data_IF_374762645606
#
_entry.id   IF_374762645606
#
_cell.length_a   1.000
_cell.length_b   1.000
_cell.length_c   1.000
_cell.angle_alpha   90.00
_cell.angle_beta   90.00
_cell.angle_gamma   90.00
#
_symmetry.space_group_name_H-M   'P 1'
#
loop_
_entity.id
_entity.type
_entity.pdbx_description
1 polymer ?
#
# COMPACT_ATOMS: atom_id res chain seq x y z
N UNK A 1 4.53 4.79 -10.14
CA UNK A 1 3.81 6.53 -10.10
C UNK A 1 2.92 6.54 -11.42
N UNK A 2 1.40 6.15 -11.30
CA UNK A 2 0.37 6.46 -12.19
C UNK A 2 -0.56 7.11 -12.07
N UNK A 3 -0.42 8.47 -13.49
CA UNK A 3 -1.33 9.80 -12.93
C UNK A 3 -2.93 9.70 -13.15
N UNK A 4 -3.21 9.56 -11.69
CA UNK A 4 -4.81 9.65 -11.54
C UNK A 4 -5.56 8.10 -10.98
N UNK A 5 -6.38 8.85 -9.97
CA UNK A 5 -7.24 8.25 -9.28
C UNK A 5 -8.03 6.72 -9.59
N UNK A 6 -7.93 6.56 -10.97
CA UNK A 6 -8.91 5.84 -11.25
C UNK A 6 -7.41 4.48 -10.96
N UNK A 7 -6.41 4.91 -12.01
CA UNK A 7 -5.47 3.82 -12.45
C UNK A 7 -5.37 2.81 -11.01
N UNK A 8 -5.14 3.90 -9.89
CA UNK A 8 -4.24 2.67 -8.63
C UNK A 8 -5.44 1.87 -8.36
N UNK A 9 -7.06 2.16 -8.67
CA UNK A 9 -7.88 0.95 -8.53
C UNK A 9 -7.81 0.02 -8.78
N UNK A 10 -7.86 0.54 -10.80
CA UNK A 10 -7.21 -0.69 -11.81
C UNK A 10 -6.42 -1.56 -11.50
N UNK A 11 -5.52 -1.03 -10.82
CA UNK A 11 -4.59 -2.01 -10.49
C UNK A 11 -4.26 -2.91 -9.77
N UNK A 12 -5.38 -2.31 -8.26
CA UNK A 12 -5.57 -3.30 -7.50
C UNK A 12 -6.49 -3.79 -7.55
N UNK A 13 -7.84 -3.95 -8.46
CA UNK A 13 -8.25 -4.86 -8.85
C UNK A 13 -7.81 -6.26 -9.60
N UNK A 14 -7.01 -5.84 -10.31
CA UNK A 14 -5.82 -6.94 -10.88
C UNK A 14 -5.05 -7.81 -10.00
N UNK A 15 -4.11 -6.64 -9.21
CA UNK A 15 -3.51 -7.61 -8.35
C UNK A 15 -3.56 -8.16 -6.52
N UNK A 16 -4.50 -7.48 -6.14
CA UNK A 16 -4.45 -8.37 -4.91
C UNK A 16 -5.54 -9.68 -5.15
N UNK A 17 -6.07 -10.32 -6.46
CA UNK A 17 -6.01 -11.59 -6.20
C UNK A 17 -4.64 -12.95 -7.42
N UNK A 18 -3.77 -11.67 -7.25
CA UNK A 18 -2.83 -12.71 -8.19
C UNK A 18 -1.87 -13.56 -7.74
N UNK A 19 -2.30 -13.43 -6.17
CA UNK A 19 -1.11 -14.52 -5.65
C UNK A 19 0.26 -13.85 -5.07
N UNK A 20 0.84 -12.45 -5.52
CA UNK A 20 1.74 -11.49 -4.59
C UNK A 20 1.95 -11.43 -3.13
N UNK A 21 3.00 -12.01 -3.02
CA UNK A 21 3.85 -11.84 -2.17
C UNK A 21 3.69 -10.56 -1.02
N UNK A 22 4.00 -9.50 -1.81
CA UNK A 22 3.62 -8.26 -1.09
C UNK A 22 2.84 -7.36 -2.51
N UNK A 23 2.27 -6.12 -1.70
CA UNK A 23 1.56 -5.57 -2.47
C UNK A 23 1.71 -4.10 -1.57
N UNK A 24 2.15 -3.08 -2.32
CA UNK A 24 2.24 -1.63 -1.25
C UNK A 24 1.47 -0.66 -2.71
N UNK A 25 1.00 0.39 -1.71
CA UNK A 25 0.86 1.71 -2.95
C UNK A 25 0.61 2.77 -2.10
N UNK A 26 1.58 3.48 -3.01
CA UNK A 26 1.79 5.11 -2.17
C UNK A 26 0.63 5.88 -2.76
N UNK A 27 0.16 6.56 -1.14
CA UNK A 27 -0.66 7.45 -1.34
C UNK A 27 -1.04 8.57 0.30
N UNK A 28 -1.84 9.51 -0.24
CA UNK A 28 -2.01 10.10 1.36
C UNK A 28 -3.23 8.80 2.04
N UNK A 29 -3.48 9.30 3.07
CA UNK A 29 -4.50 8.06 4.14
C UNK A 29 -5.96 8.27 3.17
N UNK A 30 -6.19 9.84 3.11
CA UNK A 30 -7.57 10.08 2.54
C UNK A 30 -7.58 9.59 0.64
N UNK A 31 -6.76 9.65 0.08
CA UNK A 31 -6.83 8.44 -0.97
C UNK A 31 -7.08 6.95 -1.24
N UNK A 32 -6.03 6.79 -0.10
CA UNK A 32 -5.95 5.43 0.20
C UNK A 32 -7.77 4.77 0.97
N UNK A 33 -8.09 5.30 1.79
CA UNK A 33 -9.89 4.95 2.47
C UNK A 33 -10.69 5.39 1.01
N UNK A 34 -10.44 6.14 -0.06
CA UNK A 34 -11.32 6.02 -0.99
C UNK A 34 -11.40 5.06 -1.78
N UNK A 35 -10.33 4.54 -2.00
CA UNK A 35 -9.52 3.73 -2.70
C UNK A 35 -10.20 2.22 -2.14
N UNK A 36 -10.00 1.87 -0.88
CA UNK A 36 -10.79 1.08 0.05
C UNK A 36 -12.38 0.69 -0.09
N UNK A 37 -12.85 2.15 0.03
CA UNK A 37 -14.36 2.26 0.00
C UNK A 37 -14.90 1.39 -1.14
N UNK A 38 -13.91 2.00 -2.54
CA UNK A 38 -14.66 1.60 -3.78
C UNK A 38 -14.23 -0.11 -4.28
N UNK A 39 -13.03 -0.75 -3.73
CA UNK A 39 -13.04 -1.90 -3.90
C UNK A 39 -13.87 -2.69 -3.00
N UNK A 40 -14.47 -2.63 -1.75
CA UNK A 40 -15.19 -3.05 -1.34
C UNK A 40 -16.69 -3.31 -1.64
N UNK A 41 -17.16 -1.67 -2.43
CA UNK A 41 -18.06 -2.18 -3.06
C UNK A 41 -18.16 -2.84 -4.02
N UNK A 42 -16.98 -3.00 -4.89
CA UNK A 42 -17.08 -4.49 -6.24
C UNK A 42 -16.83 -5.75 -5.52
N UNK A 43 -16.65 -5.63 -4.49
CA UNK A 43 -16.96 -6.90 -4.08
C UNK A 43 -15.67 -7.68 -3.68
N UNK A 44 -14.79 -7.10 -3.31
CA UNK A 44 -13.68 -7.16 -2.58
C UNK A 44 -13.66 -7.29 -1.05
N UNK A 45 -13.03 -8.68 -0.57
CA UNK A 45 -13.35 -8.28 0.93
C UNK A 45 -12.26 -7.47 1.87
N UNK A 46 -13.08 -7.32 3.18
CA UNK A 46 -11.72 -6.80 4.16
C UNK A 46 -10.55 -7.43 3.89
N UNK A 47 -10.46 -9.07 4.12
CA UNK A 47 -9.17 -9.61 4.39
C UNK A 47 -8.22 -9.25 2.68
N UNK A 48 -9.01 -9.54 1.87
CA UNK A 48 -8.01 -9.42 0.24
C UNK A 48 -7.67 -7.63 0.04
N UNK A 49 -8.50 -7.04 0.98
CA UNK A 49 -7.63 -5.92 1.06
C UNK A 49 -6.60 -5.60 2.26
N UNK A 50 -6.34 -6.54 3.40
CA UNK A 50 -5.51 -6.28 4.41
C UNK A 50 -4.44 -6.84 4.07
N UNK A 51 -3.77 -7.48 2.75
CA UNK A 51 -2.40 -8.16 2.48
C UNK A 51 -1.93 -6.45 1.90
N UNK A 52 -2.96 -5.36 1.52
CA UNK A 52 -2.33 -4.07 0.86
C UNK A 52 -1.54 -3.37 2.07
N UNK A 53 -0.43 -3.02 1.25
CA UNK A 53 0.57 -1.84 2.12
C UNK A 53 0.50 -0.67 1.72
N UNK A 54 -0.84 -0.36 2.81
CA UNK A 54 -1.34 1.17 2.24
C UNK A 54 -0.96 2.50 3.53
N UNK A 55 -0.20 3.25 3.95
CA UNK A 55 0.47 4.10 2.49
C UNK A 55 1.93 2.92 2.75
N UNK A 56 2.46 2.84 1.65
CA UNK A 56 3.79 2.30 1.70
C UNK A 56 5.01 3.11 2.13
N UNK A 57 5.74 2.43 3.35
CA UNK A 57 6.65 3.14 3.66
C UNK A 57 6.81 3.42 5.20
N UNK A 58 8.12 2.85 5.74
CA UNK A 58 8.15 2.99 7.02
C UNK A 58 8.17 4.81 7.42
N UNK A 59 7.65 4.74 8.65
CA UNK A 59 6.97 6.13 9.30
C UNK A 59 8.59 6.72 9.89
N UNK A 60 9.47 7.28 8.95
CA UNK A 60 10.90 7.52 9.21
C UNK A 60 10.90 9.74 9.67
N UNK A 61 9.88 9.71 9.11
CA UNK A 61 9.33 11.23 8.50
C UNK A 61 9.90 12.05 7.60
N UNK A 62 9.95 10.74 6.69
CA UNK A 62 10.38 11.10 5.15
C UNK A 62 9.55 12.40 4.42
N UNK A 63 10.27 13.71 3.93
CA UNK A 63 9.23 14.68 2.93
C UNK A 63 10.37 14.70 1.58
N UNK A 64 11.35 14.72 1.60
CA UNK A 64 11.78 14.56 -0.24
C UNK A 64 11.74 12.79 -1.12
N UNK A 65 11.34 13.10 -2.19
CA UNK A 65 11.33 12.05 -2.83
C UNK A 65 12.16 10.57 -2.72
N UNK A 66 13.53 11.36 -2.59
CA UNK A 66 14.66 10.10 -1.87
C UNK A 66 14.67 9.53 -0.38
N UNK A 67 13.84 10.27 0.37
CA UNK A 67 13.62 9.94 2.19
C UNK A 67 12.57 8.71 1.92
N UNK A 68 11.24 9.12 1.26
CA UNK A 68 10.16 8.01 0.56
C UNK A 68 10.94 7.29 0.10
N UNK A 69 11.91 7.00 -1.01
CA UNK A 69 12.38 5.98 -1.32
C UNK A 69 12.74 4.68 -0.56
N UNK A 70 13.70 5.61 0.66
CA UNK A 70 14.93 5.03 1.73
C UNK A 70 13.85 3.85 2.73
N UNK A 71 12.38 5.10 2.71
CA UNK A 71 11.61 3.98 3.41
C UNK A 71 10.82 3.11 2.96
N UNK A 72 10.55 3.13 1.69
CA UNK A 72 10.08 2.43 0.95
C UNK A 72 11.02 0.87 0.49
N UNK A 73 12.26 1.34 0.69
CA UNK A 73 12.96 -0.06 0.37
C UNK A 73 13.58 -0.70 1.89
N UNK A 74 13.42 0.41 2.70
CA UNK A 74 13.65 -0.41 4.22
C UNK A 74 12.74 -1.20 4.53
N UNK A 75 10.98 -0.96 3.97
CA UNK A 75 9.73 -1.92 4.30
C UNK A 75 9.90 -2.84 3.53
N UNK A 76 10.91 -2.94 2.54
CA UNK A 76 10.74 -4.06 1.49
C UNK A 76 11.44 -5.21 1.73
N UNK A 77 12.90 -5.07 2.24
CA UNK A 77 13.65 -5.33 3.27
C UNK A 77 13.32 -6.20 4.63
N UNK A 78 12.32 -5.18 5.28
CA UNK A 78 12.00 -5.65 6.64
C UNK A 78 10.91 -7.20 6.56
N UNK A 79 9.94 -7.08 5.09
CA UNK A 79 9.33 -7.88 5.03
C UNK A 79 9.92 -8.98 4.64
N UNK A 80 11.04 -8.68 3.41
CA UNK A 80 11.77 -10.16 2.81
C UNK A 80 12.55 -10.54 4.40
N UNK A 81 12.70 -10.12 5.00
CA UNK A 81 13.28 -10.63 6.68
C UNK A 81 12.69 -11.60 7.45
N UNK A 82 10.97 -11.14 7.32
CA UNK A 82 10.16 -11.83 8.15
C UNK A 82 10.54 -11.05 9.58
N UNK A 83 10.49 -9.64 9.25
CA UNK A 83 10.39 -8.65 10.57
C UNK A 83 9.41 -7.77 10.67
N UNK A 84 8.42 -8.65 12.04
CA UNK A 84 7.27 -7.34 11.88
C UNK A 84 8.01 -6.17 12.54
N UNK A 85 7.44 -5.06 11.78
CA UNK A 85 7.58 -3.90 11.89
C UNK A 85 6.02 -3.32 12.49
N UNK A 86 6.09 -2.95 13.72
CA UNK A 86 5.03 -2.22 14.33
C UNK A 86 4.14 -0.95 13.64
N UNK A 87 3.23 -1.80 12.40
CA UNK A 87 2.26 -0.61 11.82
C UNK A 87 1.58 0.84 12.98
N UNK A 88 1.71 1.57 13.64
CA UNK A 88 1.06 2.77 13.39
C UNK A 88 0.27 2.81 13.10
N UNK A 89 -0.80 2.26 13.36
CA UNK A 89 -2.05 2.35 12.81
C UNK A 89 -2.59 3.53 13.36
N UNK A 90 -3.41 4.62 12.72
CA UNK A 90 -3.73 5.54 13.18
C UNK A 90 -4.91 5.54 13.98
#
# INVERSE_FOLDING_TARGET
MTRGHQADYEVLTQVLRSGARYIGCIGSRQKLDLCRKRLLAAGFTPDEYAILHAPIGLSIGAQTPEEIAVSVAAELISFRAGMEIPRQGG
#
